data_IF_120833706620
#
_entry.id   IF_120833706620
#
_cell.length_a   1.000
_cell.length_b   1.000
_cell.length_c   1.000
_cell.angle_alpha   90.00
_cell.angle_beta   90.00
_cell.angle_gamma   90.00
#
_symmetry.space_group_name_H-M   'P 1'
#
loop_
_entity.id
_entity.type
_entity.pdbx_description
1 polymer ?
#
# COMPACT_ATOMS: atom_id res chain seq x y z
N UNK A 1 -10.99 -37.32 -9.21
CA UNK A 1 -11.19 -36.40 -9.14
C UNK A 1 -10.52 -35.69 -7.57
N UNK A 2 -9.35 -34.71 -7.65
CA UNK A 2 -9.05 -34.25 -6.38
C UNK A 2 -9.51 -32.76 -6.00
N UNK A 3 -10.20 -32.72 -4.75
CA UNK A 3 -10.71 -32.02 -4.52
C UNK A 3 -9.50 -30.97 -4.22
N UNK A 4 -10.20 -29.67 -4.99
CA UNK A 4 -9.58 -28.26 -4.92
C UNK A 4 -9.31 -27.81 -3.75
N UNK A 5 -8.00 -27.30 -3.45
CA UNK A 5 -8.08 -26.98 -2.07
C UNK A 5 -8.36 -25.63 -2.15
N UNK A 6 -9.67 -25.40 -1.39
CA UNK A 6 -10.08 -23.85 -1.32
C UNK A 6 -9.28 -23.25 -0.40
N UNK A 7 -8.21 -23.28 0.39
CA UNK A 7 -7.20 -22.39 1.26
C UNK A 7 -6.48 -21.63 0.56
N UNK A 8 -6.50 -21.35 -1.22
CA UNK A 8 -5.34 -21.24 -1.77
C UNK A 8 -5.48 -19.43 -1.69
N UNK A 9 -4.97 -18.57 -0.32
CA UNK A 9 -4.61 -17.29 -0.41
C UNK A 9 -6.24 -16.36 -0.81
N UNK A 10 -7.03 -16.14 0.55
CA UNK A 10 -7.88 -14.81 0.64
C UNK A 10 -7.10 -13.59 0.81
N UNK A 11 -5.60 -13.44 1.30
CA UNK A 11 -4.68 -12.42 0.76
C UNK A 11 -4.35 -12.24 -0.43
N UNK A 12 -4.09 -13.53 -1.03
CA UNK A 12 -3.79 -13.59 -2.72
C UNK A 12 -5.27 -12.79 -3.72
N UNK A 13 -6.61 -12.79 -3.35
CA UNK A 13 -7.51 -12.83 -4.13
C UNK A 13 -8.03 -10.85 -3.47
N UNK A 14 -7.59 -10.40 -2.28
CA UNK A 14 -7.29 -9.36 -1.74
C UNK A 14 -6.21 -8.76 -2.40
N UNK A 15 -5.07 -8.63 -2.72
CA UNK A 15 -4.24 -8.02 -3.48
C UNK A 15 -4.61 -7.51 -5.10
N UNK A 16 -5.75 -8.64 -5.28
CA UNK A 16 -6.32 -8.13 -6.76
C UNK A 16 -7.54 -7.24 -6.51
N UNK A 17 -8.11 -6.93 -5.20
CA UNK A 17 -9.12 -6.27 -5.02
C UNK A 17 -9.64 -4.59 -5.78
N UNK A 18 -10.67 -4.86 -6.11
CA UNK A 18 -10.89 -3.66 -6.49
C UNK A 18 -11.53 -2.70 -5.02
N UNK A 19 -11.88 -3.35 -4.36
CA UNK A 19 -12.60 -2.18 -2.97
C UNK A 19 -11.72 -3.04 -1.60
N UNK A 20 -10.47 -2.98 -1.67
CA UNK A 20 -10.23 -3.64 -0.10
C UNK A 20 -10.65 -3.41 0.75
N UNK A 21 -11.19 -2.64 1.26
CA UNK A 21 -12.23 -1.66 2.45
C UNK A 21 -13.48 -2.82 3.08
N UNK A 22 -14.14 -2.93 1.67
CA UNK A 22 -15.29 -3.41 1.73
C UNK A 22 -15.21 -5.00 2.26
N UNK A 23 -13.82 -5.79 1.53
CA UNK A 23 -13.65 -6.96 1.12
C UNK A 23 -13.09 -7.59 3.12
N UNK A 24 -12.12 -6.59 3.03
CA UNK A 24 -11.64 -6.54 4.48
C UNK A 24 -12.62 -6.69 5.75
N UNK A 25 -14.06 -5.89 5.61
CA UNK A 25 -14.73 -5.83 6.34
C UNK A 25 -15.68 -7.01 6.20
N UNK A 26 -15.89 -7.27 5.12
CA UNK A 26 -16.62 -8.78 4.97
C UNK A 26 -15.90 -10.30 5.93
N UNK A 27 -14.09 -9.79 6.04
CA UNK A 27 -13.46 -10.82 6.47
C UNK A 27 -14.19 -10.58 7.90
N UNK A 28 -13.61 -9.35 8.20
CA UNK A 28 -13.70 -8.80 10.22
C UNK A 28 -15.10 -8.48 9.89
N UNK A 29 -16.00 -9.25 10.51
CA UNK A 29 -17.35 -9.19 10.70
C UNK A 29 -17.52 -8.71 12.30
N UNK A 30 -18.79 -8.07 12.79
CA UNK A 30 -18.88 -7.94 13.99
C UNK A 30 -18.40 -8.98 15.04
N UNK A 31 -18.89 -10.22 14.76
CA UNK A 31 -18.70 -11.51 15.66
C UNK A 31 -16.62 -11.22 15.95
N UNK A 32 -15.94 -11.00 14.66
CA UNK A 32 -14.56 -10.67 15.01
C UNK A 32 -14.51 -9.77 15.88
N UNK A 33 -14.93 -8.35 15.85
CA UNK A 33 -14.54 -7.25 16.81
C UNK A 33 -15.24 -7.80 18.34
N UNK A 34 -16.08 -8.96 18.76
CA UNK A 34 -16.62 -8.88 19.90
C UNK A 34 -15.64 -9.76 20.61
N UNK A 35 -14.79 -10.01 19.57
CA UNK A 35 -14.07 -11.56 20.14
C UNK A 35 -12.98 -10.89 19.93
N UNK A 36 -12.35 -9.53 19.39
CA UNK A 36 -11.16 -9.17 19.52
C UNK A 36 -10.69 -8.28 20.39
N UNK A 37 -11.81 -7.34 21.13
CA UNK A 37 -11.72 -6.57 21.80
C UNK A 37 -11.23 -7.25 23.49
N UNK A 38 -11.28 -8.60 22.84
CA UNK A 38 -11.19 -9.14 24.91
C UNK A 38 -9.16 -9.44 24.99
N UNK A 39 -8.77 -8.73 23.65
CA UNK A 39 -7.75 -8.90 24.16
C UNK A 39 -6.56 -8.21 24.82
N UNK A 40 -7.51 -6.55 24.92
CA UNK A 40 -7.26 -5.35 25.52
C UNK A 40 -7.58 -5.14 27.03
N UNK A 41 -6.43 -4.78 27.59
CA UNK A 41 -6.92 -4.38 29.18
C UNK A 41 -8.05 -3.30 29.35
N UNK A 42 -8.08 -2.56 28.81
CA UNK A 42 -8.49 -1.06 28.56
C UNK A 42 -9.79 -1.28 27.48
N UNK A 43 -10.71 -0.33 27.77
CA UNK A 43 -12.05 -0.19 26.94
C UNK A 43 -11.47 0.68 25.51
N UNK A 44 -11.72 -0.19 24.74
CA UNK A 44 -11.19 0.41 23.21
C UNK A 44 -12.37 1.11 22.38
N UNK A 45 -11.85 2.44 21.73
CA UNK A 45 -13.07 3.19 20.96
C UNK A 45 -13.33 1.32 19.84
N UNK A 46 -14.49 1.21 19.65
CA UNK A 46 -15.16 0.55 18.11
C UNK A 46 -14.57 1.03 16.84
N UNK A 47 -14.11 2.40 16.79
CA UNK A 47 -13.90 2.96 15.63
C UNK A 47 -12.47 2.84 15.48
N UNK A 48 -11.55 3.02 16.41
CA UNK A 48 -10.45 2.55 16.35
C UNK A 48 -9.77 1.11 15.97
N UNK A 49 -10.72 0.45 16.90
CA UNK A 49 -10.67 -0.84 16.83
C UNK A 49 -10.51 -1.63 15.34
N UNK A 50 -11.79 -0.83 14.38
CA UNK A 50 -11.90 -0.82 13.25
C UNK A 50 -10.49 -0.56 12.26
N UNK A 51 -10.42 0.83 12.00
CA UNK A 51 -9.40 1.12 11.81
C UNK A 51 -8.08 0.70 11.56
N UNK A 52 -7.44 0.17 13.13
CA UNK A 52 -6.21 -0.20 13.25
C UNK A 52 -6.27 -1.64 12.58
N UNK A 53 -7.58 -2.22 12.89
CA UNK A 53 -7.77 -3.68 12.33
C UNK A 53 -7.63 -3.68 11.11
N UNK A 54 -7.85 -2.69 10.04
CA UNK A 54 -8.29 -2.74 8.05
C UNK A 54 -6.54 -1.88 7.74
N UNK A 55 -6.23 -1.35 8.90
CA UNK A 55 -4.57 -0.77 8.42
C UNK A 55 -3.52 -1.92 8.61
N UNK A 56 -3.58 -2.59 9.84
CA UNK A 56 -2.73 -3.51 9.81
C UNK A 56 -3.17 -4.54 9.06
N UNK A 57 -3.98 -5.01 8.67
CA UNK A 57 -4.41 -6.25 7.27
C UNK A 57 -4.07 -5.12 5.77
N UNK A 58 -4.26 -4.55 5.18
CA UNK A 58 -3.48 -3.39 4.21
C UNK A 58 -2.25 -3.63 4.69
N UNK A 59 -1.64 -3.18 5.54
CA UNK A 59 -0.55 -2.92 5.97
C UNK A 59 0.44 -4.36 5.64
N UNK A 60 -0.05 -5.44 6.20
CA UNK A 60 0.14 -6.64 5.61
C UNK A 60 0.08 -7.40 4.03
N UNK A 61 -0.92 -6.73 3.51
CA UNK A 61 -1.09 -7.39 2.50
C UNK A 61 0.11 -6.81 1.22
N UNK A 62 -0.10 -5.05 1.62
CA UNK A 62 1.08 -4.33 0.61
C UNK A 62 2.16 -4.62 1.07
N UNK A 63 2.68 -5.33 2.27
CA UNK A 63 3.78 -5.27 2.37
C UNK A 63 4.29 -6.72 1.41
N UNK A 64 3.45 -7.69 1.67
CA UNK A 64 3.94 -9.19 1.20
C UNK A 64 3.67 -8.86 -0.64
N UNK A 65 3.21 -8.02 -1.03
CA UNK A 65 3.07 -7.60 -2.68
C UNK A 65 4.33 -6.92 -2.97
N UNK A 66 4.64 -6.19 -2.08
CA UNK A 66 6.17 -5.50 -2.07
C UNK A 66 6.87 -6.89 -1.91
N UNK A 67 7.13 -7.58 -0.70
CA UNK A 67 8.02 -9.09 -0.73
C UNK A 67 8.21 -9.61 -2.17
N UNK A 68 6.87 -9.72 -2.53
CA UNK A 68 7.20 -10.80 -4.15
C UNK A 68 7.64 -9.65 -5.04
N UNK A 69 7.28 -8.25 -5.28
CA UNK A 69 8.18 -7.54 -6.44
C UNK A 69 9.35 -7.66 -6.10
N UNK A 70 9.96 -7.59 -5.18
CA UNK A 70 11.31 -7.10 -4.87
C UNK A 70 12.01 -9.04 -5.69
N UNK A 71 11.12 -10.25 -5.96
CA UNK A 71 11.47 -11.50 -6.49
C UNK A 71 10.92 -11.10 -8.02
N UNK A 72 10.34 -10.05 -8.30
CA UNK A 72 10.13 -10.06 -9.97
C UNK A 72 11.27 -9.92 -10.68
N UNK A 73 11.46 -10.16 -11.81
CA UNK A 73 12.43 -10.14 -13.37
C UNK A 73 12.52 -8.45 -13.05
N UNK A 74 13.03 -7.75 -13.44
CA UNK A 74 13.40 -6.39 -13.75
C UNK A 74 13.40 -6.68 -15.53
N UNK A 75 12.42 -6.09 -16.70
CA UNK A 75 12.58 -6.57 -18.01
C UNK A 75 13.68 -5.29 -18.42
N UNK A 76 14.08 -5.72 -19.57
CA UNK A 76 14.91 -5.18 -20.25
C UNK A 76 14.90 -3.72 -20.81
N UNK A 77 13.36 -3.09 -21.01
CA UNK A 77 12.74 -2.02 -21.40
C UNK A 77 11.74 -1.36 -20.17
N UNK A 78 11.85 -2.04 -18.75
CA UNK A 78 10.87 -1.26 -18.04
C UNK A 78 11.78 0.04 -17.67
N UNK A 79 12.87 0.76 -17.57
CA UNK A 79 13.35 2.03 -17.52
C UNK A 79 12.98 3.12 -18.45
N UNK A 80 13.18 2.44 -19.46
CA UNK A 80 12.86 3.15 -20.90
C UNK A 80 11.03 3.54 -20.64
N UNK A 81 10.40 2.45 -20.07
CA UNK A 81 8.55 2.74 -20.03
C UNK A 81 8.47 3.71 -18.69
N UNK A 82 9.03 3.43 -17.90
CA UNK A 82 9.41 4.56 -16.52
C UNK A 82 9.58 5.80 -16.65
N UNK A 83 10.49 6.33 -17.64
CA UNK A 83 10.63 7.40 -17.94
C UNK A 83 9.99 7.90 -19.53
N UNK A 84 9.50 7.33 -20.18
CA UNK A 84 8.41 7.56 -20.74
C UNK A 84 7.19 8.09 -20.08
N UNK A 85 6.85 7.51 -19.09
CA UNK A 85 6.13 7.37 -18.12
C UNK A 85 6.32 8.75 -17.09
N UNK A 86 7.40 9.48 -16.73
CA UNK A 86 7.35 10.56 -16.21
C UNK A 86 7.43 12.08 -17.11
N UNK A 87 8.14 11.98 -18.13
CA UNK A 87 7.62 12.60 -19.47
C UNK A 87 6.61 12.86 -19.38
N UNK A 88 5.35 11.88 -19.66
CA UNK A 88 4.26 12.20 -20.27
C UNK A 88 2.95 12.85 -18.51
N UNK A 89 4.00 12.16 -17.71
CA UNK A 89 3.63 13.14 -16.21
C UNK A 89 3.58 14.53 -16.26
N UNK A 90 4.86 14.70 -16.76
CA UNK A 90 5.45 16.53 -16.46
C UNK A 90 4.38 17.04 -17.48
N UNK A 91 4.36 16.83 -18.89
CA UNK A 91 3.73 17.24 -19.94
C UNK A 91 2.34 17.54 -19.60
N UNK A 92 1.51 16.42 -18.95
CA UNK A 92 0.25 16.59 -18.56
C UNK A 92 -0.10 17.61 -17.39
N UNK A 93 0.97 17.30 -16.26
CA UNK A 93 1.12 18.68 -15.10
C UNK A 93 1.23 19.86 -15.91
N UNK A 94 1.80 20.02 -17.23
CA UNK A 94 2.31 21.39 -17.47
C UNK A 94 1.06 21.96 -18.29
N UNK A 95 0.67 20.78 -19.26
CA UNK A 95 -1.08 21.40 -19.37
C UNK A 95 -1.84 21.96 -18.87
N UNK A 96 -1.97 20.59 -17.58
CA UNK A 96 -3.60 21.41 -16.84
C UNK A 96 -3.06 22.41 -15.85
N UNK A 97 -1.87 22.91 -16.21
CA UNK A 97 -1.13 24.42 -15.56
C UNK A 97 -1.43 25.28 -16.40
N UNK A 98 -1.40 25.35 -17.30
CA UNK A 98 -2.02 26.29 -18.14
C UNK A 98 -3.78 26.03 -18.56
N UNK A 99 -4.09 24.65 -18.88
CA UNK A 99 -5.76 25.41 -18.97
C UNK A 99 -6.18 25.80 -17.41
N UNK A 100 -5.55 25.45 -16.42
CA UNK A 100 -5.94 26.55 -15.00
C UNK A 100 -5.84 28.11 -15.35
N UNK A 101 -5.27 28.69 -15.78
CA UNK A 101 -5.39 29.84 -16.22
C UNK A 101 -6.47 30.46 -17.13
N UNK A 102 -7.25 29.66 -17.39
CA UNK A 102 -8.61 29.99 -18.19
C UNK A 102 -9.56 29.12 -17.22
N UNK A 103 -10.68 29.63 -16.57
CA UNK A 103 -11.75 29.50 -15.84
C UNK A 103 -12.95 28.85 -16.58
N UNK A 104 -13.47 28.93 -18.06
CA UNK A 104 -14.17 28.69 -19.01
C UNK A 104 -13.34 27.07 -19.05
N UNK A 105 -11.78 27.35 -19.36
CA UNK A 105 -11.65 26.14 -19.90
C UNK A 105 -11.35 24.71 -19.31
N UNK A 106 -10.82 24.88 -17.67
CA UNK A 106 -10.98 24.33 -16.78
C UNK A 106 -12.81 23.45 -16.68
N UNK A 107 -13.52 25.05 -16.31
CA UNK A 107 -14.82 24.24 -16.19
C UNK A 107 -15.36 23.44 -17.30
N UNK A 108 -15.25 24.00 -18.86
CA UNK A 108 -14.92 22.73 -20.06
C UNK A 108 -14.38 21.42 -19.77
N UNK A 109 -13.28 21.38 -19.60
CA UNK A 109 -12.51 20.24 -19.23
C UNK A 109 -13.33 19.30 -18.11
N UNK A 110 -13.52 19.80 -17.07
CA UNK A 110 -13.83 19.27 -15.86
C UNK A 110 -15.28 18.40 -15.93
N UNK A 111 -16.18 19.31 -16.56
CA UNK A 111 -17.36 19.26 -17.13
C UNK A 111 -17.85 17.96 -17.87
N UNK A 112 -16.75 17.93 -19.38
CA UNK A 112 -16.58 17.07 -19.92
C UNK A 112 -16.10 15.23 -19.23
N UNK A 113 -14.88 15.64 -18.38
CA UNK A 113 -14.79 14.64 -17.58
C UNK A 113 -15.43 13.74 -17.04
N UNK A 114 -16.43 14.78 -16.09
CA UNK A 114 -17.35 14.48 -15.42
C UNK A 114 -18.51 13.55 -16.46
N UNK A 115 -19.10 14.08 -17.03
CA UNK A 115 -20.10 13.70 -18.07
C UNK A 115 -19.69 11.98 -18.76
N UNK A 116 -18.36 12.50 -18.72
CA UNK A 116 -18.07 10.40 -19.51
C UNK A 116 -17.38 9.87 -18.44
N UNK A 117 -16.97 10.11 -17.36
CA UNK A 117 -16.76 9.40 -16.25
C UNK A 117 -17.48 8.99 -15.04
N UNK A 118 -18.99 9.54 -14.77
CA UNK A 118 -19.74 9.55 -13.42
C UNK A 118 -20.61 8.44 -14.39
N UNK A 119 -21.52 7.66 -13.23
CA UNK A 119 -21.90 6.71 -13.71
C UNK A 119 -21.22 5.24 -13.81
N UNK A 120 -19.55 5.21 -14.81
CA UNK A 120 -19.63 4.48 -14.80
C UNK A 120 -18.65 3.42 -14.18
N UNK A 121 -18.63 3.61 -12.48
CA UNK A 121 -18.56 3.03 -11.49
C UNK A 121 -19.05 4.20 -10.33
N UNK A 122 -19.31 3.06 -9.36
CA UNK A 122 -19.52 3.22 -7.82
C UNK A 122 -18.28 4.52 -7.45
N UNK A 123 -17.03 3.71 -7.48
CA UNK A 123 -16.38 4.33 -7.14
C UNK A 123 -15.34 5.69 -7.81
N UNK A 124 -16.02 5.90 -8.90
CA UNK A 124 -15.75 6.80 -9.79
C UNK A 124 -16.21 8.09 -9.31
N UNK A 125 -17.79 7.76 -9.24
CA UNK A 125 -18.75 8.65 -8.59
C UNK A 125 -17.84 9.10 -7.06
N UNK A 126 -17.16 8.41 -6.22
CA UNK A 126 -17.00 8.70 -4.74
C UNK A 126 -15.89 9.55 -5.02
N UNK A 127 -15.16 9.23 -6.27
CA UNK A 127 -13.63 9.84 -6.24
C UNK A 127 -13.78 11.76 -6.72
N UNK A 128 -15.28 11.77 -8.03
CA UNK A 128 -15.36 13.07 -8.01
C UNK A 128 -15.78 13.51 -6.56
N UNK A 129 -17.17 13.04 -5.83
CA UNK A 129 -17.35 13.79 -4.92
C UNK A 129 -16.05 13.87 -3.76
N UNK A 130 -15.53 12.89 -3.72
CA UNK A 130 -14.00 13.76 -2.84
C UNK A 130 -13.34 14.66 -3.61
N UNK A 131 -13.22 14.49 -4.50
CA UNK A 131 -12.16 16.03 -4.95
C UNK A 131 -12.81 17.00 -4.98
N UNK A 132 -14.31 16.96 -5.20
CA UNK A 132 -15.04 18.09 -5.06
C UNK A 132 -15.14 18.74 -3.95
N UNK A 133 -15.15 17.82 -2.41
CA UNK A 133 -14.98 18.16 -0.95
C UNK A 133 -13.95 18.21 -0.65
N UNK A 134 -12.65 18.10 -1.18
CA UNK A 134 -11.45 18.34 -0.85
C UNK A 134 -10.80 19.73 -1.41
N UNK A 135 -11.06 19.54 -2.79
CA UNK A 135 -11.09 20.93 -3.58
C UNK A 135 -11.67 21.97 -3.83
N UNK A 136 -12.49 21.51 -3.92
CA UNK A 136 -13.81 22.50 -3.51
C UNK A 136 -14.25 22.78 -5.61
N UNK A 137 -15.31 22.97 -5.52
CA UNK A 137 -15.49 23.19 -7.32
C UNK A 137 -14.68 24.34 -8.34
N UNK A 138 -14.25 25.08 -7.31
CA UNK A 138 -13.41 26.13 -8.17
C UNK A 138 -11.71 25.49 -8.41
N UNK A 139 -11.54 24.73 -7.55
CA UNK A 139 -9.92 23.79 -8.09
C UNK A 139 -10.16 21.78 -8.63
N UNK A 140 -11.65 22.15 -9.76
CA UNK A 140 -11.58 20.52 -10.22
C UNK A 140 -10.24 19.84 -10.53
N UNK A 141 -9.54 20.75 -11.29
CA UNK A 141 -8.57 19.69 -11.87
C UNK A 141 -7.14 19.39 -11.11
N UNK A 142 -6.70 20.16 -9.76
CA UNK A 142 -6.04 20.04 -8.67
C UNK A 142 -5.24 19.19 -8.57
N UNK A 143 -5.81 17.92 -8.25
CA UNK A 143 -5.74 16.61 -7.78
C UNK A 143 -5.22 15.75 -8.98
N UNK A 144 -5.40 16.44 -10.06
CA UNK A 144 -5.11 15.53 -11.57
C UNK A 144 -3.13 16.05 -11.05
N UNK A 145 -3.17 17.43 -11.21
CA UNK A 145 -2.05 18.01 -10.94
C UNK A 145 -0.97 17.34 -10.48
N UNK A 146 -1.72 17.51 -9.10
CA UNK A 146 -0.47 16.90 -7.88
C UNK A 146 -0.31 15.66 -8.47
N UNK A 147 -1.34 14.74 -8.67
CA UNK A 147 -1.11 13.71 -8.86
C UNK A 147 0.54 13.23 -10.20
N UNK A 148 -0.02 13.95 -11.42
CA UNK A 148 0.80 14.02 -12.20
C UNK A 148 2.70 14.72 -11.71
N UNK A 149 2.53 15.29 -11.12
CA UNK A 149 3.26 16.42 -10.23
C UNK A 149 4.42 15.28 -9.77
N UNK A 150 3.59 14.39 -8.64
CA UNK A 150 4.13 13.48 -8.24
C UNK A 150 4.98 12.45 -8.76
N UNK A 151 4.16 12.27 -9.72
CA UNK A 151 4.68 10.92 -10.23
C UNK A 151 5.75 11.20 -10.86
N UNK A 152 5.88 12.61 -12.40
CA UNK A 152 7.04 12.97 -12.68
C UNK A 152 8.15 13.19 -11.69
N UNK A 153 8.30 13.79 -10.66
CA UNK A 153 8.98 13.51 -9.18
C UNK A 153 9.54 12.61 -9.05
N UNK A 154 8.72 11.48 -8.63
CA UNK A 154 8.87 10.25 -8.57
C UNK A 154 10.15 9.34 -10.00
N UNK A 155 9.34 9.60 -10.70
CA UNK A 155 10.48 9.05 -11.81
C UNK A 155 11.77 9.64 -11.62
N UNK A 156 11.88 10.86 -11.56
CA UNK A 156 12.88 12.09 -11.40
C UNK A 156 14.08 11.40 -10.53
N UNK A 157 13.63 10.84 -9.22
CA UNK A 157 14.11 10.71 -8.06
C UNK A 157 14.79 9.37 -8.41
N UNK A 158 14.45 8.38 -9.60
CA UNK A 158 14.56 7.21 -10.36
C UNK A 158 16.01 7.54 -11.40
N UNK A 159 15.35 8.04 -12.31
CA UNK A 159 15.94 8.48 -13.66
C UNK A 159 15.76 9.57 -14.18
N UNK A 160 16.75 10.82 -14.03
CA UNK A 160 16.56 12.31 -14.49
C UNK A 160 15.57 12.04 -15.40
N UNK A 161 14.51 13.48 -15.30
CA UNK A 161 13.79 13.80 -16.72
C UNK A 161 14.37 14.06 -17.50
N UNK A 162 14.29 14.48 -19.00
CA UNK A 162 14.54 14.93 -19.91
C UNK A 162 14.78 16.50 -19.83
N UNK A 163 15.51 17.30 -20.06
CA UNK A 163 15.80 18.41 -20.18
C UNK A 163 15.26 18.90 -21.68
N UNK A 164 14.59 19.61 -21.68
CA UNK A 164 13.62 20.84 -22.86
C UNK A 164 14.47 20.31 -24.42
N UNK A 165 15.79 20.29 -24.19
CA UNK A 165 16.73 19.95 -25.47
C UNK A 165 17.08 18.76 -25.85
N UNK A 166 16.49 18.13 -24.73
CA UNK A 166 16.86 16.42 -24.74
C UNK A 166 16.11 16.14 -25.81
N UNK A 167 16.95 14.71 -26.88
CA UNK A 167 15.64 14.29 -27.75
C UNK A 167 15.58 13.17 -27.02
N UNK A 168 14.31 12.65 -27.93
CA UNK A 168 13.82 10.72 -27.40
C UNK A 168 14.72 10.09 -27.46
N UNK A 169 15.77 10.33 -28.49
CA UNK A 169 16.90 9.16 -28.61
C UNK A 169 17.65 9.31 -27.53
N UNK A 170 17.48 10.22 -27.10
CA UNK A 170 19.16 10.52 -25.72
C UNK A 170 18.11 9.99 -24.64
N UNK A 171 17.38 10.68 -24.10
CA UNK A 171 16.53 10.02 -23.01
C UNK A 171 15.99 8.49 -22.29
N UNK A 172 15.57 7.86 -23.84
CA UNK A 172 15.23 6.39 -23.85
C UNK A 172 15.99 5.85 -23.74
N UNK A 173 17.68 6.25 -24.01
CA UNK A 173 18.91 5.38 -24.04
C UNK A 173 19.41 5.18 -22.85
N UNK A 174 19.17 6.49 -21.89
CA UNK A 174 18.84 6.34 -20.36
C UNK A 174 18.41 6.01 -19.35
N UNK A 175 17.09 5.55 -19.88
CA UNK A 175 16.25 4.25 -19.27
C UNK A 175 16.58 3.43 -20.02
N UNK A 176 17.08 2.93 -20.99
CA UNK A 176 17.75 1.54 -21.17
C UNK A 176 19.10 1.25 -20.38
N UNK A 177 19.87 2.26 -19.61
CA UNK A 177 21.01 2.43 -19.19
C UNK A 177 21.03 2.00 -17.66
N UNK A 178 19.40 2.46 -17.21
CA UNK A 178 18.89 2.22 -16.04
C UNK A 178 18.73 0.81 -15.54
N UNK A 179 17.92 0.52 -16.39
CA UNK A 179 17.65 -1.23 -16.97
C UNK A 179 18.24 -2.34 -17.00
N UNK A 180 19.82 -2.07 -17.35
CA UNK A 180 20.94 -2.57 -17.54
C UNK A 180 21.20 -2.85 -16.15
N UNK A 181 21.22 -1.08 -15.37
CA UNK A 181 21.91 -1.21 -13.89
C UNK A 181 21.44 -2.06 -12.80
N UNK A 182 19.89 -1.77 -13.08
CA UNK A 182 18.94 -2.47 -12.00
C UNK A 182 18.86 -3.99 -12.53
N UNK A 183 19.37 -4.51 -13.45
CA UNK A 183 19.37 -6.30 -14.14
C UNK A 183 21.14 -6.62 -13.59
N UNK A 184 22.00 -5.91 -13.49
CA UNK A 184 23.00 -6.11 -12.88
C UNK A 184 23.51 -6.79 -11.87
N UNK A 185 24.40 -7.75 -11.42
CA UNK A 185 24.63 -8.21 -9.94
C UNK A 185 24.62 -7.50 -8.81
N UNK A 186 25.03 -5.77 -9.21
CA UNK A 186 25.05 -4.90 -8.35
C UNK A 186 24.09 -4.47 -7.43
N UNK A 187 22.56 -4.82 -8.48
CA UNK A 187 21.54 -4.33 -8.18
C UNK A 187 20.77 -5.63 -7.25
N UNK A 188 21.10 -6.74 -7.54
CA UNK A 188 20.85 -8.25 -7.11
C UNK A 188 21.28 -8.19 -5.05
N UNK A 189 21.94 -6.64 -4.91
CA UNK A 189 22.35 -7.04 -3.70
C UNK A 189 21.71 -5.91 -2.72
N UNK A 190 20.58 -4.84 -3.97
CA UNK A 190 19.57 -4.11 -2.94
C UNK A 190 19.01 -4.94 -1.95
N UNK A 191 19.07 -4.52 -0.50
CA UNK A 191 18.67 -4.86 0.63
C UNK A 191 17.08 -5.56 0.56
N UNK A 192 17.25 -6.79 -0.14
CA UNK A 192 16.07 -7.95 -0.35
C UNK A 192 15.50 -8.00 1.24
N UNK A 193 13.82 -7.43 0.85
CA UNK A 193 12.99 -6.89 2.19
C UNK A 193 13.07 -8.52 3.44
N UNK A 194 13.21 -7.68 4.59
CA UNK A 194 13.22 -9.19 5.53
C UNK A 194 12.30 -10.25 5.11
N UNK A 195 12.87 -11.59 6.27
CA UNK A 195 11.97 -12.70 6.01
C UNK A 195 10.73 -12.89 6.33
N UNK A 196 10.05 -11.61 7.23
CA UNK A 196 9.01 -11.49 7.81
C UNK A 196 8.71 -10.43 7.20
N UNK A 197 9.23 -9.59 6.56
CA UNK A 197 8.10 -7.97 6.15
C UNK A 197 7.11 -7.55 6.39
N UNK A 198 5.95 -8.37 5.60
CA UNK A 198 4.42 -8.40 5.89
C UNK A 198 4.06 -8.08 7.23
N UNK A 199 4.93 -9.54 7.84
CA UNK A 199 4.30 -9.10 9.28
C UNK A 199 4.70 -8.64 10.17
N UNK A 200 6.04 -7.80 9.97
CA UNK A 200 6.57 -6.38 10.99
C UNK A 200 6.12 -5.23 10.02
N UNK A 201 5.84 -4.75 9.12
CA UNK A 201 5.07 -3.65 8.84
C UNK A 201 3.51 -3.98 9.16
N UNK A 202 2.67 -4.90 9.14
CA UNK A 202 1.26 -5.38 10.16
C UNK A 202 2.01 -5.26 11.75
N UNK A 203 2.97 -5.61 12.26
CA UNK A 203 3.57 -5.44 13.54
C UNK A 203 3.34 -3.16 13.79
N UNK A 204 3.91 -3.47 13.18
CA UNK A 204 4.18 -1.49 13.09
C UNK A 204 2.84 -0.93 13.03
N UNK A 205 1.90 -1.18 11.97
CA UNK A 205 0.74 -0.69 11.79
C UNK A 205 -0.36 -0.69 13.37
N UNK A 206 -0.04 -2.04 14.04
CA UNK A 206 -0.75 -2.32 15.40
C UNK A 206 -0.40 -1.78 16.22
N UNK A 207 1.15 -1.58 16.55
CA UNK A 207 1.45 -1.28 17.84
C UNK A 207 0.47 0.04 18.43
N UNK A 208 0.31 1.12 17.89
CA UNK A 208 -0.32 2.14 18.59
C UNK A 208 -1.80 1.58 19.29
N UNK A 209 -2.73 1.09 18.65
CA UNK A 209 -3.79 0.82 19.55
C UNK A 209 -3.21 -0.09 20.95
N UNK A 210 -2.57 -1.20 20.55
CA UNK A 210 -2.10 -2.26 21.88
C UNK A 210 -1.35 -1.13 22.53
N UNK A 211 -0.16 0.14 22.46
CA UNK A 211 0.13 0.51 23.48
C UNK A 211 -0.47 1.52 23.74
N UNK A 212 -1.64 2.08 23.50
CA UNK A 212 -2.86 2.72 24.01
C UNK A 212 -3.78 2.12 25.09
N UNK A 213 -4.14 0.49 24.35
CA UNK A 213 -5.15 0.19 25.58
C UNK A 213 -4.58 -1.13 26.11
N UNK A 214 -3.62 -1.58 26.32
CA UNK A 214 -2.90 -2.51 27.17
C UNK A 214 -2.12 -1.94 27.55
N UNK A 215 -1.82 -2.29 29.24
CA UNK A 215 -0.84 -2.09 30.11
C UNK A 215 0.44 -3.02 29.97
N UNK A 216 0.31 -4.08 28.59
CA UNK A 216 1.73 -4.86 28.77
C UNK A 216 2.72 -4.15 27.33
N UNK A 217 4.10 -3.89 27.98
CA UNK A 217 4.61 -3.70 26.37
C UNK A 217 4.60 -4.41 25.58
N UNK A 218 4.53 -3.93 24.08
CA UNK A 218 4.17 -4.53 22.71
C UNK A 218 5.15 -5.56 22.64
N UNK A 219 6.51 -5.20 23.10
CA UNK A 219 7.82 -5.82 22.82
C UNK A 219 7.91 -7.11 24.17
N UNK A 220 7.07 -7.12 25.44
CA UNK A 220 7.81 -7.51 26.73
C UNK A 220 7.23 -9.13 26.10
N UNK A 221 7.27 -10.01 25.02
CA UNK A 221 6.68 -11.56 24.91
C UNK A 221 7.98 -12.16 24.56
N UNK A 222 8.00 -12.95 25.44
CA UNK A 222 9.07 -13.76 25.35
C UNK A 222 8.49 -15.29 25.18
N UNK A 223 9.24 -15.83 24.05
CA UNK A 223 9.29 -17.45 23.19
C UNK A 223 9.12 -18.29 24.52
N UNK A 224 8.67 -18.68 24.79
CA UNK A 224 8.78 -20.21 25.97
C UNK A 224 9.54 -21.17 25.13
N UNK A 225 10.31 -21.71 25.04
CA UNK A 225 10.99 -23.38 24.30
C UNK A 225 10.76 -24.08 25.84
N UNK A 226 10.22 -24.14 26.72
CA UNK A 226 10.20 -25.32 27.01
C UNK A 226 8.42 -25.42 27.52
N UNK A 227 7.69 -24.61 26.91
CA UNK A 227 6.17 -24.98 26.69
C UNK A 227 6.00 -25.12 25.12
N UNK A 228 6.35 -25.26 24.05
CA UNK A 228 6.70 -24.92 22.71
C UNK A 228 5.62 -23.94 21.97
N UNK A 229 5.77 -22.81 23.15
CA UNK A 229 5.21 -21.79 22.35
C UNK A 229 5.40 -20.50 22.32
N UNK A 230 4.73 -19.52 22.20
CA UNK A 230 5.17 -17.85 22.41
C UNK A 230 3.96 -17.61 23.30
N UNK A 231 4.39 -17.11 24.16
CA UNK A 231 3.37 -16.30 25.32
C UNK A 231 3.88 -15.00 25.49
N UNK A 232 3.21 -14.67 23.91
CA UNK A 232 2.74 -12.53 24.16
C UNK A 232 1.58 -12.32 23.73
N UNK A 233 0.94 -12.12 25.22
CA UNK A 233 -0.59 -10.83 24.40
C UNK A 233 -0.77 -10.38 23.43
N UNK A 234 0.52 -9.60 23.04
CA UNK A 234 0.71 -8.27 21.73
C UNK A 234 0.68 -9.66 20.40
N UNK A 235 1.43 -10.54 20.48
CA UNK A 235 1.42 -11.48 18.89
C UNK A 235 -0.01 -12.42 19.12
N UNK A 236 -0.70 -13.12 20.50
CA UNK A 236 -1.89 -13.40 19.84
C UNK A 236 -2.93 -12.28 19.57
N UNK A 237 -2.59 -11.25 19.92
CA UNK A 237 -4.26 -10.30 19.20
C UNK A 237 -3.31 -9.99 17.71
N UNK A 238 -2.23 -9.67 17.71
CA UNK A 238 -1.75 -9.13 16.26
C UNK A 238 -2.20 -10.89 15.63
N UNK A 239 -1.92 -11.87 16.04
CA UNK A 239 -2.21 -13.45 15.26
C UNK A 239 -3.68 -13.34 14.77
N UNK A 240 -4.34 -13.08 15.74
CA UNK A 240 -5.95 -12.97 15.43
C UNK A 240 -6.81 -12.62 14.39
N UNK A 241 -5.97 -11.15 14.11
CA UNK A 241 -6.35 -10.03 13.02
C UNK A 241 -5.55 -11.29 11.93
N UNK A 242 -4.36 -11.29 12.07
CA UNK A 242 -3.65 -11.42 10.40
C UNK A 242 -4.01 -13.28 10.20
N UNK A 243 -4.29 -14.01 10.88
CA UNK A 243 -5.30 -15.51 10.16
C UNK A 243 -6.19 -15.12 9.64
N UNK A 244 -6.74 -14.17 10.29
CA UNK A 244 -8.44 -14.14 8.85
C UNK A 244 -8.02 -14.25 7.07
N UNK A 245 -6.92 -13.73 7.33
CA UNK A 245 -6.21 -12.65 5.78
C UNK A 245 -5.16 -14.43 5.84
N UNK A 246 -4.81 -14.43 6.65
CA UNK A 246 -3.35 -15.32 6.39
C UNK A 246 -3.17 -16.36 7.29
N UNK A 247 -4.22 -17.35 6.78
CA UNK A 247 -4.42 -18.41 8.05
C UNK A 247 -3.40 -19.37 7.87
N UNK A 248 -2.33 -20.05 7.70
CA UNK A 248 -0.84 -20.60 7.52
C UNK A 248 0.26 -19.90 8.48
N UNK A 249 0.02 -18.45 8.84
CA UNK A 249 0.71 -17.87 9.79
C UNK A 249 1.09 -18.35 11.13
N UNK A 250 2.00 -19.02 11.91
CA UNK A 250 2.18 -19.65 13.18
C UNK A 250 2.56 -17.81 14.10
N UNK A 251 2.05 -18.41 15.08
CA UNK A 251 2.39 -17.44 16.18
C UNK A 251 3.52 -17.18 16.18
N UNK A 252 3.92 -18.07 16.52
CA UNK A 252 5.79 -17.84 16.64
C UNK A 252 6.46 -16.73 15.81
N UNK A 253 5.82 -16.33 14.47
CA UNK A 253 6.28 -15.62 13.20
C UNK A 253 6.05 -14.04 13.72
N UNK A 254 4.23 -14.02 14.22
CA UNK A 254 4.25 -13.01 14.28
C UNK A 254 5.00 -12.73 16.12
N UNK A 255 5.15 -13.06 16.82
CA UNK A 255 6.05 -12.91 17.75
C UNK A 255 7.39 -12.24 17.32
N UNK A 256 7.92 -12.81 16.48
CA UNK A 256 9.38 -12.53 15.67
C UNK A 256 9.04 -11.16 15.35
N UNK A 257 8.48 -11.13 14.46
CA UNK A 257 8.30 -9.68 13.73
C UNK A 257 7.82 -8.90 14.86
N UNK A 258 7.21 -8.70 15.57
CA UNK A 258 7.16 -7.83 16.66
C UNK A 258 8.61 -7.91 17.40
N UNK A 259 9.07 -8.61 17.61
CA UNK A 259 10.33 -8.31 18.50
C UNK A 259 10.79 -7.55 17.52
N UNK A 260 11.25 -7.45 16.25
CA UNK A 260 11.80 -6.77 14.94
C UNK A 260 11.70 -5.56 14.86
N UNK A 261 10.53 -5.49 15.02
CA UNK A 261 10.72 -3.77 15.37
C UNK A 261 10.90 -2.75 16.37
N UNK A 262 11.62 -3.29 17.19
CA UNK A 262 12.41 -3.09 18.47
C UNK A 262 13.55 -2.11 17.78
N UNK A 263 13.93 -2.89 16.59
CA UNK A 263 15.15 -1.76 16.13
C UNK A 263 14.87 -0.99 14.97
N UNK A 264 13.96 -0.86 14.62
CA UNK A 264 13.17 0.26 14.13
C UNK A 264 12.82 1.57 14.03
N UNK A 265 13.56 2.86 13.96
CA UNK A 265 13.19 4.19 14.38
C UNK A 265 11.43 4.32 14.06
#
# INVERSE_FOLDING_TARGET
>A
MRAMNTNNFVWGKLSESSDLTRDLLTIYDKVFFVEFVKYFDAEVDPLDLVETTLDTARAYIISWNSKQANKSNFNIYTGRHILKAGVAARDLEHSLRQITKSDLAEYVLNWNMENIAKGKSPKTDQLFDHIQRQFGPSNPLEIYRIIAESFANAVDGLISLPDKDETERQYVARGDAFSREVQSDKWSKVSKAPAHHALQRAAIAFKPLWEQHSSRLYHKGRYDETKEGFYSPPAKALHFVIRKIAPEVKLTLVGTAIGKTRNQP
#
